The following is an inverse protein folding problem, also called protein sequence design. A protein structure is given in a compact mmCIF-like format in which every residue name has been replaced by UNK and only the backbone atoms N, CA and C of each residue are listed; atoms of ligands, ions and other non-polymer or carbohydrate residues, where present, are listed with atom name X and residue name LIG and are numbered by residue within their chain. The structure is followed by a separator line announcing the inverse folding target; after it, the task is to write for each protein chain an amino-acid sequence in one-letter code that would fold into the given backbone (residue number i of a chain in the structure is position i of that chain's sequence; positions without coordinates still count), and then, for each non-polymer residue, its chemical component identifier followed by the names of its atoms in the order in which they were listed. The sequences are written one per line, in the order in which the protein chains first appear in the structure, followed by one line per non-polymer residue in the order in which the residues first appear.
data_IF_687157942056
#
_entry.id   IF_687157942056
#
_cell.length_a   1.000
_cell.length_b   1.000
_cell.length_c   1.000
_cell.angle_alpha   90.00
_cell.angle_beta   90.00
_cell.angle_gamma   90.00
#
_symmetry.space_group_name_H-M   'P 1'
#
loop_
_entity.id
_entity.type
_entity.pdbx_description
1 polymer ?
#
# COMPACT_ATOMS: atom_id res chain seq x y z
N UNK A 1 -1.70 -14.65 1.09
CA UNK A 1 -2.35 -13.86 0.31
C UNK A 1 -2.87 -13.03 0.53
N UNK A 2 -2.71 -11.58 0.42
CA UNK A 2 -3.05 -10.68 0.67
C UNK A 2 -4.97 -10.03 0.59
N UNK A 3 -5.42 -9.79 1.63
CA UNK A 3 -7.36 -9.55 1.49
C UNK A 3 -7.00 -8.29 0.94
N UNK A 4 -7.70 -7.53 -0.28
CA UNK A 4 -7.24 -6.63 -0.49
C UNK A 4 -8.89 -6.21 -0.18
N UNK A 5 -8.88 -5.17 0.80
CA UNK A 5 -10.36 -4.28 1.17
C UNK A 5 -9.65 -3.19 0.69
N UNK A 6 -11.65 -2.72 -0.07
CA UNK A 6 -11.67 -1.07 -0.44
C UNK A 6 -11.83 -0.40 0.47
N UNK A 7 -10.98 -0.02 1.41
CA UNK A 7 -11.05 0.57 2.18
C UNK A 7 -9.53 1.80 2.04
N UNK A 8 -10.04 2.89 2.78
CA UNK A 8 -8.98 4.02 2.77
C UNK A 8 -8.00 3.32 3.55
N UNK A 9 -7.05 3.41 2.80
CA UNK A 9 -5.74 3.34 3.37
C UNK A 9 -5.46 3.62 4.94
N UNK A 10 -5.11 2.69 5.67
CA UNK A 10 -5.57 3.26 7.04
C UNK A 10 -4.43 3.93 7.87
N UNK A 11 -4.46 4.94 8.22
CA UNK A 11 -3.68 5.87 9.35
C UNK A 11 -3.19 4.68 10.02
N UNK A 12 -1.69 4.65 9.98
CA UNK A 12 -1.09 3.85 11.41
C UNK A 12 -0.73 4.96 12.35
N UNK A 13 -1.61 5.27 13.59
CA UNK A 13 -1.49 7.16 13.88
C UNK A 13 0.24 6.69 14.91
N UNK A 14 0.32 5.81 15.78
CA UNK A 14 1.71 5.33 16.30
C UNK A 14 2.99 5.17 15.56
N UNK A 15 2.77 5.11 13.83
CA UNK A 15 3.63 4.64 13.13
C UNK A 15 4.34 6.35 12.83
N UNK A 16 5.19 6.49 13.46
CA UNK A 16 6.34 7.63 12.99
C UNK A 16 6.78 7.01 12.34
N UNK A 17 7.25 7.78 11.28
CA UNK A 17 8.53 7.84 10.47
C UNK A 17 9.59 8.17 11.37
N UNK A 18 10.82 7.48 11.13
CA UNK A 18 11.88 8.54 12.43
C UNK A 18 12.47 9.91 11.79
N UNK A 19 12.45 9.65 10.15
CA UNK A 19 12.26 11.17 9.58
C UNK A 19 11.71 12.11 10.09
N UNK A 20 12.40 13.05 10.61
CA UNK A 20 11.77 14.26 10.99
C UNK A 20 11.01 15.49 9.76
N UNK A 21 11.56 15.02 8.49
CA UNK A 21 10.63 15.71 7.83
C UNK A 21 9.84 14.80 6.72
N UNK A 22 8.93 15.24 5.99
CA UNK A 22 8.18 14.31 5.26
C UNK A 22 8.97 14.94 3.42
N UNK A 23 8.90 13.42 2.99
CA UNK A 23 9.10 13.39 1.85
C UNK A 23 8.22 15.00 0.92
N UNK A 24 9.09 15.77 -0.51
CA UNK A 24 8.82 16.57 -1.09
C UNK A 24 8.04 16.51 -1.75
N UNK A 25 6.66 17.41 -1.98
CA UNK A 25 5.45 17.13 -3.11
C UNK A 25 5.28 16.90 -4.57
N UNK A 26 6.94 17.48 -4.02
CA UNK A 26 7.77 17.64 -6.09
C UNK A 26 8.43 16.24 -6.31
N UNK A 27 8.66 15.29 -5.03
CA UNK A 27 9.14 13.89 -5.49
C UNK A 27 8.27 13.37 -6.62
N UNK A 28 8.71 12.53 -7.67
CA UNK A 28 8.24 11.81 -8.43
C UNK A 28 7.18 10.55 -7.64
N UNK A 29 7.68 9.39 -6.71
CA UNK A 29 7.16 8.56 -5.99
C UNK A 29 6.24 9.37 -5.20
N UNK A 30 5.92 10.57 -4.85
CA UNK A 30 4.68 11.02 -4.37
C UNK A 30 3.98 11.67 -4.97
N UNK A 31 3.73 11.93 -6.22
CA UNK A 31 3.22 12.69 -7.35
C UNK A 31 2.60 11.19 -7.76
N UNK A 32 3.12 10.25 -8.35
CA UNK A 32 3.00 8.99 -8.36
C UNK A 32 1.91 8.61 -7.61
N UNK A 33 2.21 8.16 -6.40
CA UNK A 33 1.68 7.76 -4.99
C UNK A 33 0.18 8.21 -4.97
N UNK A 34 -0.28 9.43 -5.65
CA UNK A 34 -1.33 10.26 -5.52
C UNK A 34 -2.36 9.85 -6.72
N UNK A 35 -2.04 9.75 -8.15
CA UNK A 35 -2.86 9.47 -9.46
C UNK A 35 -2.34 7.79 -9.58
N UNK A 36 -1.68 6.68 -9.21
CA UNK A 36 -2.15 6.03 -9.17
C UNK A 36 -3.29 4.99 -8.64
N UNK A 37 -4.42 3.92 -9.48
CA UNK A 37 -5.48 3.65 -9.04
C UNK A 37 -5.15 2.70 -8.64
N UNK A 38 -4.57 2.83 -6.78
CA UNK A 38 -3.91 1.31 -6.42
C UNK A 38 -4.75 0.56 -6.29
N UNK A 39 -6.13 0.72 -6.44
CA UNK A 39 -7.02 -0.58 -6.02
C UNK A 39 -7.11 -1.35 -6.98
N UNK A 40 -7.07 -1.20 -8.21
CA UNK A 40 -7.36 -1.80 -9.45
C UNK A 40 -5.76 -2.52 -9.68
N UNK A 41 -4.79 -2.11 -9.24
CA UNK A 41 -3.12 -2.81 -9.58
C UNK A 41 -3.04 -3.22 -8.63
N UNK A 42 -3.59 -3.02 -7.30
CA UNK A 42 -3.57 -4.32 -6.20
C UNK A 42 -4.41 -5.98 -6.81
N UNK A 43 -5.42 -5.89 -7.52
CA UNK A 43 -6.24 -6.65 -8.04
C UNK A 43 -5.18 -7.83 -9.27
N UNK A 44 -4.85 -6.59 -9.68
CA UNK A 44 -3.88 -7.51 -11.09
C UNK A 44 -2.76 -8.28 -10.39
N UNK A 45 -2.05 -7.44 -9.61
CA UNK A 45 -0.60 -7.95 -9.29
C UNK A 45 -1.00 -9.24 -7.86
N UNK A 46 -2.46 -9.29 -7.66
CA UNK A 46 -2.67 -10.34 -6.95
C UNK A 46 -3.13 -11.63 -7.26
N UNK A 47 -3.55 -11.60 -8.72
CA UNK A 47 -3.59 -12.70 -9.51
C UNK A 47 -2.22 -13.16 -10.50
N UNK A 48 -1.36 -12.57 -9.74
CA UNK A 48 -0.15 -13.41 -10.04
C UNK A 48 0.94 -13.89 -8.61
N UNK A 49 0.34 -13.68 -8.14
CA UNK A 49 1.20 -14.15 -6.43
C UNK A 49 0.83 -15.62 -6.17
N UNK A 50 2.23 -16.00 -6.02
CA UNK A 50 2.38 -17.42 -5.30
C UNK A 50 1.26 -18.18 -4.46
N UNK A 51 0.26 -18.96 -4.46
CA UNK A 51 -0.13 -20.04 -3.64
C UNK A 51 0.38 -20.19 -2.52
N UNK A 52 1.65 -20.50 -2.73
CA UNK A 52 2.41 -21.48 -1.75
C UNK A 52 3.70 -20.47 -0.69
N UNK A 53 3.62 -19.53 -1.48
CA UNK A 53 4.78 -18.29 -0.75
C UNK A 53 3.57 -16.93 -0.53
N UNK A 54 4.19 -16.29 0.70
CA UNK A 54 3.71 -15.50 0.88
C UNK A 54 2.85 -15.33 2.19
N UNK A 55 2.76 -14.36 3.03
CA UNK A 55 1.57 -14.47 4.09
C UNK A 55 0.78 -14.01 4.01
N UNK A 56 -0.42 -14.12 4.53
CA UNK A 56 -2.07 -13.72 4.53
C UNK A 56 -1.49 -12.49 5.35
N UNK A 57 -2.71 -11.93 5.07
CA UNK A 57 -3.02 -10.49 5.49
C UNK A 57 -3.28 -10.44 6.74
N UNK A 58 -2.44 -9.87 7.72
CA UNK A 58 -3.32 -9.95 9.19
C UNK A 58 -4.93 -9.74 8.93
N UNK A 59 -6.05 -10.28 9.58
CA UNK A 59 -7.29 -10.05 9.51
C UNK A 59 -7.36 -9.15 11.03
N UNK A 60 -8.17 -8.18 10.63
CA UNK A 60 -8.36 -7.32 12.03
C UNK A 60 -9.68 -8.00 12.54
#
# INVERSE_FOLDING_TARGET
MIKHSIHSQLRIEEFKTPFVRNLSKNNRWVKLSEVIPWDHLAVYYMKTMSSETGRLGVSS
#
